data_IF_891327597372
#
_entry.id   IF_891327597372
#
_cell.length_a   1.000
_cell.length_b   1.000
_cell.length_c   1.000
_cell.angle_alpha   90.00
_cell.angle_beta   90.00
_cell.angle_gamma   90.00
#
_symmetry.space_group_name_H-M   'P 1'
#
loop_
_entity.id
_entity.type
_entity.pdbx_description
1 polymer ?
#
# COMPACT_ATOMS: atom_id res chain seq x y z
N UNK A 1 13.70 -28.21 15.84
CA UNK A 1 14.28 -27.82 14.60
C UNK A 1 13.13 -28.23 13.07
N UNK A 2 12.72 -27.18 12.40
CA UNK A 2 12.12 -27.81 11.76
C UNK A 2 13.35 -27.79 10.50
N UNK A 3 12.22 -28.85 9.52
CA UNK A 3 13.77 -29.32 8.34
C UNK A 3 13.52 -28.26 7.28
N UNK A 4 14.49 -28.16 6.76
CA UNK A 4 14.98 -26.91 5.75
C UNK A 4 14.01 -27.23 4.17
N UNK A 5 13.43 -28.34 4.21
CA UNK A 5 12.37 -28.87 3.14
C UNK A 5 11.15 -28.33 3.14
N UNK A 6 10.58 -28.31 4.67
CA UNK A 6 9.28 -27.60 5.21
C UNK A 6 9.53 -26.08 5.10
N UNK A 7 10.38 -25.42 5.29
CA UNK A 7 10.48 -24.17 5.31
C UNK A 7 9.95 -23.67 3.78
N UNK A 8 10.96 -24.20 2.81
CA UNK A 8 10.76 -24.18 1.54
C UNK A 8 9.50 -24.50 1.26
N UNK A 9 8.85 -25.43 1.58
CA UNK A 9 7.90 -25.95 0.83
C UNK A 9 6.31 -24.87 1.48
N UNK A 10 6.49 -24.51 2.64
CA UNK A 10 5.93 -23.24 3.20
C UNK A 10 5.61 -22.18 2.51
N UNK A 11 7.11 -21.90 2.25
CA UNK A 11 7.12 -20.12 1.60
C UNK A 11 6.77 -20.12 0.16
N UNK A 12 6.72 -21.70 -0.44
CA UNK A 12 6.01 -21.59 -2.02
C UNK A 12 5.06 -21.04 -1.89
N UNK A 13 4.35 -22.18 -0.92
CA UNK A 13 2.58 -21.87 -0.61
C UNK A 13 2.00 -20.56 -0.46
N UNK A 14 3.37 -19.65 0.46
CA UNK A 14 2.57 -18.89 1.13
C UNK A 14 2.95 -17.54 -0.88
N UNK A 15 3.71 -18.14 -1.14
CA UNK A 15 3.81 -16.64 -2.77
C UNK A 15 3.23 -17.51 -3.55
N UNK A 16 2.26 -18.52 -3.88
CA UNK A 16 1.14 -19.09 -4.50
C UNK A 16 0.10 -18.40 -3.93
N UNK A 17 -0.57 -18.82 -2.26
CA UNK A 17 -1.42 -17.74 -1.75
C UNK A 17 -1.39 -16.68 -2.06
N UNK A 18 -0.67 -15.69 -2.21
CA UNK A 18 -0.54 -14.19 -2.42
C UNK A 18 -0.78 -13.98 -3.76
N UNK A 19 -0.46 -14.65 -4.85
CA UNK A 19 -0.02 -14.45 -6.36
C UNK A 19 -1.83 -15.20 -6.48
N UNK A 20 -2.28 -16.31 -6.18
CA UNK A 20 -3.47 -16.28 -7.03
C UNK A 20 -4.92 -16.58 -6.45
N UNK A 21 -4.54 -16.05 -5.04
CA UNK A 21 -6.21 -16.17 -4.50
C UNK A 21 -6.32 -14.21 -3.71
N UNK A 22 -7.65 -14.11 -2.82
CA UNK A 22 -7.57 -12.98 -2.77
C UNK A 22 -7.18 -12.69 -1.44
N UNK A 23 -5.81 -13.42 -0.47
CA UNK A 23 -5.01 -13.15 0.23
C UNK A 23 -4.77 -11.73 0.29
N UNK A 24 -5.13 -11.12 1.10
CA UNK A 24 -4.29 -9.48 1.59
C UNK A 24 -3.00 -9.29 2.02
N UNK A 25 -2.17 -8.51 1.30
CA UNK A 25 -0.85 -8.52 1.68
C UNK A 25 -0.31 -7.84 2.46
N UNK A 26 0.73 -7.64 3.22
CA UNK A 26 0.86 -6.74 4.35
C UNK A 26 2.34 -6.10 4.00
N UNK A 27 2.88 -5.68 5.55
CA UNK A 27 4.67 -5.20 5.41
C UNK A 27 5.40 -5.91 4.57
N UNK A 28 5.64 -7.48 4.54
CA UNK A 28 6.41 -8.24 3.69
C UNK A 28 6.37 -7.77 2.67
N UNK A 29 5.20 -7.96 1.79
CA UNK A 29 4.60 -7.44 0.32
C UNK A 29 4.97 -6.19 -0.25
N UNK A 30 4.70 -5.55 1.02
CA UNK A 30 5.29 -4.04 0.82
C UNK A 30 6.80 -3.52 0.81
N UNK A 31 7.68 -4.26 1.00
CA UNK A 31 8.88 -4.19 1.51
C UNK A 31 9.30 -4.88 0.12
N UNK A 32 8.75 -6.28 -0.30
CA UNK A 32 9.64 -6.39 -1.57
C UNK A 32 8.80 -6.01 -2.79
N UNK A 33 7.73 -4.92 -2.67
CA UNK A 33 7.64 -3.95 -3.66
C UNK A 33 8.28 -2.71 -3.75
N UNK A 34 9.03 -2.59 -2.54
CA UNK A 34 9.80 -1.66 -3.03
C UNK A 34 10.99 -2.22 -3.26
N UNK A 35 11.65 -2.67 -3.30
CA UNK A 35 12.95 -3.65 -3.98
C UNK A 35 12.25 -3.94 -5.55
N UNK A 36 11.55 -4.56 -5.92
CA UNK A 36 10.77 -4.60 -7.36
C UNK A 36 10.98 -3.13 -8.12
N UNK A 37 10.25 -2.30 -7.18
CA UNK A 37 10.14 -1.10 -7.62
C UNK A 37 11.45 0.02 -7.89
N UNK A 38 12.82 -0.73 -6.77
CA UNK A 38 13.47 0.54 -6.39
C UNK A 38 13.68 1.48 -6.13
N UNK A 39 12.08 1.62 -4.93
CA UNK A 39 11.42 2.97 -5.31
C UNK A 39 11.05 2.77 -3.36
N UNK A 40 11.28 3.58 -2.56
CA UNK A 40 10.77 3.72 -0.97
C UNK A 40 9.39 3.88 -1.09
N UNK A 41 8.71 3.31 -0.05
CA UNK A 41 7.40 3.44 0.14
C UNK A 41 6.88 4.27 1.30
N UNK A 42 6.50 4.88 1.59
CA UNK A 42 5.63 5.84 2.96
C UNK A 42 4.61 5.19 4.07
N UNK A 43 4.47 4.83 4.39
CA UNK A 43 3.10 3.74 5.37
C UNK A 43 2.71 4.78 6.48
N UNK A 44 1.76 5.49 6.34
CA UNK A 44 0.97 6.73 7.35
C UNK A 44 -0.11 5.52 8.13
N UNK A 45 0.09 5.47 9.24
CA UNK A 45 -1.37 4.94 10.62
C UNK A 45 -1.09 5.84 11.60
N UNK A 46 -2.75 5.68 11.86
CA UNK A 46 -3.52 6.81 13.07
C UNK A 46 -2.44 6.48 14.05
N UNK A 47 -1.92 7.94 14.51
CA UNK A 47 -1.06 7.84 15.97
C UNK A 47 0.23 6.76 16.00
N UNK A 48 0.77 6.60 15.03
CA UNK A 48 2.13 6.12 14.60
C UNK A 48 2.95 6.73 13.97
N UNK A 49 4.14 6.49 14.36
CA UNK A 49 5.59 6.83 13.39
C UNK A 49 5.37 6.41 11.92
N UNK A 50 6.00 7.17 11.10
CA UNK A 50 5.85 6.98 9.44
C UNK A 50 6.56 6.08 9.28
N UNK A 51 6.11 4.51 8.78
CA UNK A 51 7.05 3.74 8.41
C UNK A 51 7.38 3.71 7.07
N UNK A 52 8.94 3.92 6.48
CA UNK A 52 9.68 3.54 5.49
C UNK A 52 10.40 2.26 4.89
N UNK A 53 9.59 1.71 3.94
CA UNK A 53 9.66 0.43 3.33
C UNK A 53 11.41 0.68 2.15
N UNK A 54 11.89 0.05 1.64
CA UNK A 54 12.78 0.50 1.13
C UNK A 54 13.98 1.28 0.98
N UNK A 55 14.00 1.88 2.52
CA UNK A 55 14.91 3.10 2.55
C UNK A 55 16.12 3.47 1.96
N UNK A 56 16.81 2.22 1.44
CA UNK A 56 18.18 2.54 0.84
C UNK A 56 18.00 3.06 -0.59
N UNK A 57 16.33 2.97 -1.61
CA UNK A 57 16.60 4.02 -2.25
C UNK A 57 15.62 5.31 -2.16
N UNK A 58 15.85 5.50 -0.97
CA UNK A 58 16.04 7.31 -0.69
C UNK A 58 16.48 8.16 -1.13
N UNK A 59 15.84 8.82 -1.96
CA UNK A 59 16.56 10.35 -2.88
C UNK A 59 17.04 9.52 -4.03
N UNK A 60 16.74 8.18 -4.37
CA UNK A 60 16.65 7.72 -6.08
C UNK A 60 15.80 8.78 -6.81
N UNK A 61 14.84 8.50 -6.72
CA UNK A 61 13.24 9.56 -7.18
C UNK A 61 12.90 10.85 -5.99
N UNK A 62 12.31 11.40 -7.21
CA UNK A 62 11.69 13.15 -6.31
C UNK A 62 10.79 12.75 -5.06
N UNK A 63 9.82 11.98 -5.57
CA UNK A 63 8.63 11.49 -4.64
C UNK A 63 8.55 9.96 -4.51
N UNK A 64 8.09 9.44 -2.67
CA UNK A 64 7.87 8.41 -2.22
C UNK A 64 6.27 8.04 -2.84
N UNK A 65 5.98 6.79 -2.84
CA UNK A 65 5.02 6.42 -3.04
C UNK A 65 4.66 6.46 -1.21
N UNK A 66 3.03 6.97 -1.51
CA UNK A 66 2.54 7.10 -0.40
C UNK A 66 1.30 6.04 -0.21
N UNK A 67 1.46 5.42 1.52
CA UNK A 67 -0.08 4.49 1.77
C UNK A 67 -0.41 5.19 2.99
N UNK A 68 -2.05 5.12 3.32
CA UNK A 68 -2.15 5.01 4.87
C UNK A 68 -2.70 3.26 5.09
N UNK A 69 -2.17 2.97 5.99
CA UNK A 69 -2.48 1.87 6.76
C UNK A 69 -3.98 2.03 7.59
N UNK A 70 -5.15 1.34 7.67
CA UNK A 70 -6.40 1.39 8.08
C UNK A 70 -6.21 0.55 8.91
N UNK A 71 -6.36 0.17 10.00
CA UNK A 71 -7.42 -1.29 10.72
C UNK A 71 -8.64 -1.18 10.86
N UNK A 72 -8.86 -0.53 10.79
CA UNK A 72 -10.31 -0.57 10.88
C UNK A 72 -11.34 0.34 9.79
N UNK A 73 -10.88 0.55 9.31
CA UNK A 73 -11.73 1.57 7.98
C UNK A 73 -12.93 0.41 7.25
N UNK A 74 -12.75 -0.55 7.31
CA UNK A 74 -14.23 -1.12 6.80
C UNK A 74 -14.25 -2.40 7.62
N UNK A 75 -15.07 -2.99 8.21
CA UNK A 75 -15.79 -3.78 8.50
C UNK A 75 -14.90 -5.66 8.13
N UNK A 76 -14.28 -5.23 7.44
CA UNK A 76 -13.24 -6.48 6.80
C UNK A 76 -11.94 -6.12 7.02
N UNK A 77 -11.61 -5.44 7.90
CA UNK A 77 -9.85 -5.65 8.70
C UNK A 77 -9.26 -4.63 7.90
N UNK A 78 -7.73 -4.74 8.33
CA UNK A 78 -6.79 -3.99 7.72
C UNK A 78 -6.38 -3.68 6.18
N UNK A 79 -6.40 -2.49 5.77
CA UNK A 79 -6.61 -2.01 4.47
C UNK A 79 -5.07 -1.07 4.44
N UNK A 80 -4.75 -0.53 3.09
CA UNK A 80 -3.90 0.25 2.61
C UNK A 80 -4.37 1.24 1.52
N UNK A 81 -4.35 2.06 1.42
CA UNK A 81 -5.25 3.26 0.34
C UNK A 81 -4.11 4.14 -0.17
N UNK A 82 -4.22 4.71 -1.23
CA UNK A 82 -3.03 5.51 -1.64
C UNK A 82 -3.15 6.65 -1.18
N UNK A 83 -2.30 7.74 -0.81
CA UNK A 83 -2.32 9.14 -0.28
C UNK A 83 -1.27 9.68 -1.03
N UNK A 84 -2.16 11.10 -1.26
CA UNK A 84 -1.26 12.49 -2.06
C UNK A 84 -1.70 13.50 -1.19
N UNK A 85 0.05 14.01 -1.33
CA UNK A 85 -0.20 15.08 -0.80
C UNK A 85 -1.02 16.21 -0.82
N UNK A 86 -1.69 16.83 0.31
CA UNK A 86 -2.88 18.04 0.25
C UNK A 86 -2.81 19.29 -0.84
N UNK A 87 -1.42 19.53 -1.20
CA UNK A 87 -1.41 20.72 -2.24
C UNK A 87 -1.63 20.28 -3.64
N UNK A 88 -1.20 19.12 -4.09
CA UNK A 88 -1.70 18.06 -5.06
C UNK A 88 -3.23 17.43 -5.40
N UNK A 89 -4.35 17.70 -4.41
CA UNK A 89 -5.72 16.95 -4.85
C UNK A 89 -5.83 18.46 -5.28
N UNK A 90 -5.76 19.95 -5.15
CA UNK A 90 -6.06 20.84 -5.68
C UNK A 90 -6.50 20.66 -6.98
N UNK A 91 -5.97 20.16 -7.64
CA UNK A 91 -5.82 20.55 -9.59
C UNK A 91 -6.94 20.48 -10.24
N UNK A 92 -8.04 18.74 -9.85
CA UNK A 92 -8.55 18.09 -10.64
C UNK A 92 -10.34 17.97 -10.05
N UNK A 93 -10.94 18.22 -8.85
CA UNK A 93 -11.85 18.22 -8.24
C UNK A 93 -13.05 18.86 -8.54
N UNK A 94 -12.52 19.99 -8.97
CA UNK A 94 -13.86 21.15 -9.56
C UNK A 94 -14.46 21.26 -10.21
N UNK A 95 -14.44 20.20 -11.06
CA UNK A 95 -15.39 19.64 -12.26
C UNK A 95 -16.46 19.00 -12.18
N UNK A 96 -17.00 18.57 -11.16
CA UNK A 96 -17.58 16.79 -11.34
C UNK A 96 -19.01 17.54 -10.38
N UNK A 97 -19.35 18.38 -9.99
CA UNK A 97 -20.31 18.93 -8.98
C UNK A 97 -21.41 19.76 -9.90
N UNK A 98 -21.39 20.43 -10.83
CA UNK A 98 -21.92 21.28 -11.59
C UNK A 98 -22.55 20.76 -12.99
N UNK A 99 -23.43 19.79 -12.68
CA UNK A 99 -24.49 19.62 -13.65
C UNK A 99 -25.43 18.50 -13.53
N UNK A 100 -26.41 18.53 -12.17
CA UNK A 100 -27.41 18.21 -12.34
C UNK A 100 -28.43 19.13 -12.65
N UNK A 101 -29.33 18.85 -13.93
CA UNK A 101 -30.17 19.72 -14.20
C UNK A 101 -31.68 18.76 -13.70
N UNK A 102 -32.23 19.92 -12.93
CA UNK A 102 -33.18 20.00 -11.75
C UNK A 102 -34.01 19.92 -13.33
N UNK A 103 -34.82 18.45 -13.62
CA UNK A 103 -36.19 17.85 -14.19
C UNK A 103 -37.36 18.17 -13.27
N UNK A 104 -38.42 19.82 -14.28
CA UNK A 104 -39.74 19.51 -13.95
C UNK A 104 -40.50 19.12 -14.41
#
# INVERSE_FOLDING_TARGET
DLDEDDLETSFEQYCQDIRDTAAWGGQTELNALAHVLQHHIKVYAAGLPVVVMGQQYQGERQEPLAVCYLRHAFALGEHYNSVVPAEAASSDDEAAFEQIPSSS
#
